data_IF_382201356002
#
_entry.id   IF_382201356002
#
_cell.length_a   1.000
_cell.length_b   1.000
_cell.length_c   1.000
_cell.angle_alpha   90.00
_cell.angle_beta   90.00
_cell.angle_gamma   90.00
#
_symmetry.space_group_name_H-M   'P 1'
#
loop_
_entity.id
_entity.type
_entity.pdbx_description
1 polymer ?
#
# COMPACT_ATOMS: atom_id res chain seq x y z
N UNK A 1 7.02 17.93 -8.94
CA UNK A 1 6.79 18.19 -7.93
C UNK A 1 5.33 18.37 -7.14
N UNK A 2 5.85 17.10 -5.90
CA UNK A 2 4.22 16.50 -5.74
C UNK A 2 3.51 17.89 -4.96
N UNK A 3 2.31 17.82 -5.68
CA UNK A 3 0.88 18.59 -5.19
C UNK A 3 1.19 18.56 -3.46
N UNK A 4 0.42 19.55 -2.70
CA UNK A 4 0.46 19.99 -1.35
C UNK A 4 -0.11 18.60 -0.72
N UNK A 5 -1.51 19.02 -1.31
CA UNK A 5 -2.29 17.82 -0.60
C UNK A 5 -2.00 16.23 -0.44
N UNK A 6 -1.34 15.89 -1.72
CA UNK A 6 -0.80 14.44 -1.94
C UNK A 6 0.64 14.10 -0.67
N UNK A 7 1.11 15.78 -0.81
CA UNK A 7 2.13 15.44 0.50
C UNK A 7 1.94 15.39 1.46
N UNK A 8 0.46 15.85 1.89
CA UNK A 8 -0.04 15.94 3.51
C UNK A 8 -0.45 14.70 3.91
N UNK A 9 -1.33 14.34 2.93
CA UNK A 9 -1.78 12.63 3.02
C UNK A 9 -0.49 11.46 2.85
N UNK A 10 0.77 11.84 2.36
CA UNK A 10 1.49 11.01 2.76
C UNK A 10 2.29 11.02 4.23
N UNK A 11 1.91 12.46 4.71
CA UNK A 11 2.21 12.56 6.10
C UNK A 11 1.67 11.86 6.81
N UNK A 12 -0.05 12.10 6.73
CA UNK A 12 -0.75 11.76 7.52
C UNK A 12 -0.89 10.05 7.22
N UNK A 13 -0.20 9.33 6.30
CA UNK A 13 -0.23 7.88 6.61
C UNK A 13 1.41 7.99 7.26
N UNK A 14 2.30 8.56 7.69
CA UNK A 14 2.98 8.37 8.60
C UNK A 14 3.31 8.38 9.80
N UNK A 15 2.45 9.95 10.10
CA UNK A 15 2.23 10.21 11.27
C UNK A 15 0.93 9.00 12.34
N UNK A 16 0.12 8.38 11.24
CA UNK A 16 -0.71 7.27 11.50
C UNK A 16 -0.14 5.33 11.88
N UNK A 17 1.08 5.74 11.24
CA UNK A 17 1.83 4.24 11.03
C UNK A 17 2.74 4.48 12.72
N UNK A 18 3.32 5.57 13.27
CA UNK A 18 4.00 6.02 13.81
C UNK A 18 3.30 5.97 15.33
N UNK A 19 1.95 6.21 15.64
CA UNK A 19 1.15 6.75 16.38
C UNK A 19 0.54 5.49 16.75
N UNK A 20 0.33 4.79 15.64
CA UNK A 20 -0.31 3.12 15.72
C UNK A 20 0.71 1.76 15.87
N UNK A 21 1.93 2.29 16.40
CA UNK A 21 3.16 1.26 16.86
C UNK A 21 4.17 0.73 16.41
N UNK A 22 4.22 1.46 14.98
CA UNK A 22 4.78 1.27 14.48
C UNK A 22 6.45 2.34 14.11
N UNK A 23 7.29 2.13 15.38
CA UNK A 23 7.86 3.36 15.46
C UNK A 23 9.26 2.81 15.07
N UNK A 24 9.65 1.43 14.15
CA UNK A 24 10.61 1.36 13.03
C UNK A 24 10.28 2.39 11.96
N UNK A 25 10.33 3.06 11.54
CA UNK A 25 10.51 3.77 10.15
C UNK A 25 11.08 2.93 8.88
N UNK A 26 11.65 2.03 9.16
CA UNK A 26 11.96 1.38 7.66
C UNK A 26 10.80 0.32 7.62
N UNK A 27 10.19 0.01 8.74
CA UNK A 27 9.05 -1.04 9.15
C UNK A 27 7.25 -0.15 8.49
N UNK A 28 7.79 1.19 9.02
CA UNK A 28 6.49 1.44 8.50
C UNK A 28 6.55 1.97 7.14
N UNK A 29 7.71 2.13 6.14
CA UNK A 29 7.89 2.39 4.76
C UNK A 29 7.51 0.89 4.17
N UNK A 30 8.00 0.16 4.65
CA UNK A 30 7.57 -1.20 4.12
C UNK A 30 6.01 -1.61 4.43
N UNK A 31 5.43 -1.22 5.48
CA UNK A 31 3.87 -1.73 5.26
C UNK A 31 3.20 -0.51 4.67
N UNK A 32 3.18 0.31 4.60
CA UNK A 32 2.60 1.52 3.54
C UNK A 32 3.07 1.31 2.17
N UNK A 33 4.31 0.85 1.86
CA UNK A 33 4.35 -0.31 0.36
C UNK A 33 3.57 -0.70 0.14
N UNK A 34 3.62 -1.91 1.20
CA UNK A 34 2.90 -2.91 0.80
C UNK A 34 1.31 -2.72 0.51
N UNK A 35 0.66 -1.77 1.20
CA UNK A 35 -0.82 -1.42 1.25
C UNK A 35 -1.03 -0.78 -0.38
N UNK A 36 -0.08 0.51 -0.85
CA UNK A 36 -0.01 0.93 -2.10
C UNK A 36 0.37 0.09 -2.75
N UNK A 37 1.36 -1.34 -2.96
CA UNK A 37 1.11 -2.22 -3.63
C UNK A 37 -0.25 -3.05 -4.52
N UNK A 38 -0.85 -3.26 -3.27
CA UNK A 38 -2.09 -4.08 -2.61
C UNK A 38 -3.30 -3.30 -3.88
N UNK A 39 -3.40 -2.14 -3.80
CA UNK A 39 -4.03 -1.03 -4.00
C UNK A 39 -3.74 -0.62 -5.72
N UNK A 40 -2.43 -0.67 -5.91
CA UNK A 40 -2.37 -0.25 -7.50
C UNK A 40 -2.43 -1.99 -7.91
N UNK A 41 -1.98 -2.70 -7.48
CA UNK A 41 -2.44 -4.09 -8.87
C UNK A 41 -3.82 -4.42 -9.01
N UNK A 42 -5.04 -4.32 -7.70
CA UNK A 42 -6.31 -4.27 -8.24
C UNK A 42 -6.17 -3.26 -9.28
N UNK A 43 -6.45 -2.02 -9.12
CA UNK A 43 -6.87 -0.88 -10.11
C UNK A 43 -6.27 -1.19 -11.40
N UNK A 44 -5.50 -1.94 -11.42
CA UNK A 44 -4.31 -2.59 -12.94
C UNK A 44 -4.97 -2.83 -13.23
N UNK A 45 -5.64 -4.19 -12.57
CA UNK A 45 -6.33 -5.34 -13.10
C UNK A 45 -7.93 -4.90 -13.42
N UNK A 46 -8.55 -4.24 -12.82
CA UNK A 46 -9.67 -3.24 -13.47
C UNK A 46 -9.82 -2.75 -14.55
N UNK A 47 -8.26 -1.42 -14.59
CA UNK A 47 -8.03 -1.02 -15.98
C UNK A 47 -8.19 -1.74 -17.30
N UNK A 48 -7.16 -3.12 -17.06
CA UNK A 48 -6.72 -3.76 -18.13
C UNK A 48 -8.21 -4.76 -18.60
N UNK A 49 -8.68 -4.96 -17.69
CA UNK A 49 -10.47 -5.57 -17.60
C UNK A 49 -11.35 -4.65 -18.12
N UNK A 50 -11.44 -3.55 -17.64
CA UNK A 50 -12.41 -2.50 -18.77
C UNK A 50 -11.58 -2.36 -20.13
N UNK A 51 -10.39 -2.11 -20.31
CA UNK A 51 -9.50 -2.03 -22.06
C UNK A 51 -9.75 -3.37 -22.50
N UNK A 52 -9.61 -4.36 -22.11
CA UNK A 52 -9.70 -5.31 -22.92
C UNK A 52 -11.28 -5.84 -23.82
N UNK A 53 -12.30 -5.43 -22.75
CA UNK A 53 -13.78 -5.17 -23.01
C UNK A 53 -14.28 -4.40 -24.29
N UNK A 54 -13.76 -3.39 -24.42
CA UNK A 54 -13.52 -2.20 -25.24
C UNK A 54 -13.21 -2.52 -26.44
N UNK A 55 -11.71 -3.16 -26.59
CA UNK A 55 -11.24 -3.49 -27.47
C UNK A 55 -11.47 -5.54 -28.48
N UNK A 56 -12.49 -5.72 -27.73
CA UNK A 56 -13.30 -7.00 -27.68
C UNK A 56 -12.00 -8.18 -27.24
N UNK A 57 -10.92 -7.87 -27.32
CA UNK A 57 -10.09 -8.92 -25.98
C UNK A 57 -10.62 -9.57 -25.05
N UNK A 58 -9.89 -11.25 -24.87
CA UNK A 58 -9.81 -11.72 -23.48
C UNK A 58 -8.63 -11.40 -22.72
N UNK A 59 -9.24 -10.88 -21.50
CA UNK A 59 -8.58 -10.78 -20.36
C UNK A 59 -8.66 -11.55 -19.45
N UNK A 60 -7.31 -12.33 -18.65
CA UNK A 60 -7.80 -12.98 -17.47
C UNK A 60 -6.92 -11.95 -16.34
N UNK A 61 -8.03 -12.37 -15.75
CA UNK A 61 -7.81 -11.75 -14.28
C UNK A 61 -6.46 -12.32 -13.52
N UNK A 62 -5.43 -11.57 -12.85
CA UNK A 62 -4.67 -11.76 -11.88
C UNK A 62 -5.97 -12.61 -10.73
N UNK A 63 -6.88 -12.34 -10.49
CA UNK A 63 -7.88 -13.07 -9.21
C UNK A 63 -8.75 -13.44 -9.65
N UNK A 64 -8.81 -14.21 -11.13
CA UNK A 64 -10.27 -14.82 -11.71
C UNK A 64 -10.62 -15.72 -10.87
N UNK A 65 -9.74 -16.60 -9.62
CA UNK A 65 -10.30 -17.68 -8.92
C UNK A 65 -10.11 -16.90 -6.98
N UNK A 66 -9.87 -15.79 -7.33
CA UNK A 66 -9.82 -14.83 -6.14
C UNK A 66 -10.00 -13.37 -6.17
N UNK A 67 -11.57 -13.52 -5.81
CA UNK A 67 -11.83 -12.15 -6.23
C UNK A 67 -11.61 -11.40 -4.12
N UNK A 68 -12.05 -12.25 -3.53
CA UNK A 68 -12.01 -11.81 -2.20
C UNK A 68 -10.76 -11.27 -1.77
N UNK A 69 -9.57 -11.45 -2.26
CA UNK A 69 -8.34 -10.91 -2.03
C UNK A 69 -8.05 -9.72 -3.08
N UNK A 70 -8.93 -9.15 -3.78
CA UNK A 70 -9.36 -7.87 -4.11
C UNK A 70 -9.28 -6.63 -3.14
N UNK A 71 -8.47 -5.83 -3.25
CA UNK A 71 -8.56 -4.51 -2.49
C UNK A 71 -10.11 -3.59 -2.80
N UNK A 72 -10.57 -3.77 -3.82
CA UNK A 72 -11.81 -3.09 -4.04
C UNK A 72 -12.97 -4.50 -3.03
N UNK A 73 -12.69 -5.38 -2.38
CA UNK A 73 -13.53 -6.40 -2.35
C UNK A 73 -13.39 -6.32 -0.64
N UNK A 74 -12.20 -6.73 -0.19
CA UNK A 74 -11.65 -6.59 1.12
C UNK A 74 -11.43 -5.17 2.17
N UNK A 75 -11.52 -4.38 1.07
CA UNK A 75 -11.65 -3.03 1.88
C UNK A 75 -13.05 -2.58 2.71
N UNK A 76 -14.20 -3.09 2.42
CA UNK A 76 -15.17 -3.18 3.17
C UNK A 76 -15.61 -4.06 4.54
N UNK A 77 -14.17 -5.17 4.95
CA UNK A 77 -14.63 -5.84 5.72
C UNK A 77 -15.10 -5.15 7.04
N UNK A 78 -14.87 -5.75 8.01
CA UNK A 78 -15.22 -5.09 9.55
C UNK A 78 -13.69 -5.20 9.69
N UNK A 79 -13.31 -4.12 10.67
CA UNK A 79 -11.73 -3.88 11.19
C UNK A 79 -11.28 -5.37 11.37
N UNK A 80 -11.27 -6.12 12.25
CA UNK A 80 -10.62 -7.10 13.01
C UNK A 80 -10.37 -8.56 11.16
N UNK A 81 -12.01 -8.69 10.87
CA UNK A 81 -11.66 -9.36 9.31
C UNK A 81 -11.05 -9.12 8.47
N UNK A 82 -10.91 -7.51 8.39
CA UNK A 82 -10.39 -6.91 7.35
C UNK A 82 -8.61 -7.26 7.48
N UNK A 83 -8.13 -7.27 9.00
CA UNK A 83 -6.84 -7.53 9.40
C UNK A 83 -6.55 -8.94 9.17
N UNK A 84 -7.11 -9.30 9.97
CA UNK A 84 -6.99 -10.98 9.75
C UNK A 84 -6.95 -12.01 7.85
N UNK A 85 -7.86 -11.17 7.54
CA UNK A 85 -7.76 -11.57 6.05
C UNK A 85 -6.52 -10.68 4.89
N UNK A 86 -6.30 -9.80 5.47
CA UNK A 86 -5.10 -9.22 4.80
C UNK A 86 -3.98 -9.83 5.13
N UNK A 87 -3.83 -9.78 6.55
CA UNK A 87 -2.30 -11.37 6.40
C UNK A 87 -2.04 -12.48 6.16
N UNK A 88 -3.47 -13.19 6.32
CA UNK A 88 -3.03 -14.27 6.30
C UNK A 88 -3.44 -15.19 4.93
N UNK A 89 -4.43 -14.08 4.14
CA UNK A 89 -4.50 -14.52 2.84
C UNK A 89 -3.89 -13.47 1.76
N UNK A 90 -4.62 -12.78 1.79
CA UNK A 90 -4.22 -11.11 0.71
C UNK A 90 -2.43 -11.24 0.61
N UNK A 91 -1.82 -10.93 1.41
CA UNK A 91 -0.77 -10.66 1.57
C UNK A 91 0.33 -11.91 1.34
N UNK A 92 -0.08 -13.18 1.70
CA UNK A 92 0.77 -14.45 0.64
C UNK A 92 0.69 -14.25 -0.86
N UNK A 93 -0.63 -13.99 -1.01
CA UNK A 93 -1.08 -13.86 -2.59
C UNK A 93 0.12 -13.56 -3.38
N UNK A 94 0.11 -11.77 -2.52
CA UNK A 94 0.72 -11.18 -3.39
C UNK A 94 2.11 -11.24 -2.92
N UNK A 95 2.92 -12.07 -2.01
CA UNK A 95 3.84 -12.45 -2.35
C UNK A 95 4.52 -13.18 -3.32
N UNK A 96 3.55 -14.60 -3.42
CA UNK A 96 3.99 -15.75 -4.32
C UNK A 96 3.87 -14.69 -5.62
N UNK A 97 2.95 -13.74 -6.01
CA UNK A 97 2.80 -13.40 -7.75
C UNK A 97 4.35 -12.52 -7.35
N UNK A 98 4.67 -11.85 -6.72
CA UNK A 98 6.31 -11.19 -6.99
C UNK A 98 7.23 -12.14 -6.73
N UNK A 99 7.32 -13.45 -6.50
CA UNK A 99 8.00 -14.18 -7.04
C UNK A 99 8.25 -15.24 -7.72
N UNK A 100 6.76 -14.92 -8.56
CA UNK A 100 7.00 -15.35 -9.73
C UNK A 100 7.05 -14.08 -11.17
N UNK A 101 7.68 -13.04 -11.34
CA UNK A 101 7.78 -11.95 -11.52
C UNK A 101 9.71 -12.00 -11.69
N UNK A 102 10.18 -11.79 -12.81
CA UNK A 102 11.39 -11.34 -12.49
C UNK A 102 11.95 -9.98 -12.58
N UNK A 103 11.15 -9.59 -11.66
CA UNK A 103 11.42 -8.18 -11.31
C UNK A 103 11.97 -7.87 -10.05
N UNK A 104 13.50 -6.81 -9.86
CA UNK A 104 14.01 -6.31 -8.91
C UNK A 104 13.49 -6.12 -7.77
N UNK A 105 12.19 -6.24 -7.65
CA UNK A 105 11.05 -6.12 -6.21
C UNK A 105 10.81 -7.42 -5.76
N UNK A 106 10.72 -8.77 -6.51
CA UNK A 106 10.93 -9.90 -5.71
C UNK A 106 11.70 -10.37 -4.74
N UNK A 107 13.08 -9.90 -5.06
CA UNK A 107 13.89 -10.36 -3.79
C UNK A 107 13.71 -9.72 -2.32
N UNK A 108 12.92 -8.34 -2.39
CA UNK A 108 12.29 -7.43 -1.29
C UNK A 108 11.22 -8.20 -0.92
N UNK A 109 10.40 -9.08 -1.49
CA UNK A 109 9.51 -9.47 -0.71
C UNK A 109 9.28 -10.93 -0.11
N UNK A 110 10.62 -11.42 -0.81
CA UNK A 110 11.30 -12.78 -0.25
C UNK A 110 10.83 -13.32 1.52
N UNK A 111 11.47 -12.29 2.22
CA UNK A 111 11.36 -12.59 3.85
C UNK A 111 10.63 -11.45 4.53
N UNK A 112 9.79 -10.97 3.59
CA UNK A 112 8.66 -9.98 3.79
C UNK A 112 7.40 -10.20 4.93
N UNK A 113 7.34 -9.49 5.87
CA UNK A 113 6.08 -10.08 7.12
C UNK A 113 4.94 -8.53 6.95
N UNK A 114 4.09 -8.94 6.70
CA UNK A 114 3.05 -8.14 7.52
C UNK A 114 2.83 -8.11 8.59
N UNK A 115 3.09 -6.41 9.65
CA UNK A 115 2.97 -6.85 10.67
C UNK A 115 2.28 -5.15 11.00
N UNK A 116 1.56 -4.69 11.35
CA UNK A 116 0.19 -4.20 11.20
C UNK A 116 -0.56 -4.76 12.75
N UNK A 117 -0.41 -3.66 13.47
CA UNK A 117 -0.05 -4.26 15.28
C UNK A 117 -2.00 -3.94 15.35
N UNK A 118 -2.76 -3.71 14.79
CA UNK A 118 -4.08 -3.17 15.16
C UNK A 118 -5.16 -2.95 13.88
N UNK A 119 -6.30 -3.68 14.08
CA UNK A 119 -7.18 -3.39 13.36
C UNK A 119 -7.74 -2.04 12.63
N UNK A 120 -7.70 -1.36 13.48
CA UNK A 120 -8.06 0.26 13.12
C UNK A 120 -7.34 1.32 12.64
N UNK A 121 -6.23 1.01 12.73
CA UNK A 121 -4.57 1.21 11.90
C UNK A 121 -4.54 0.94 10.29
N UNK A 122 -4.90 -0.11 10.20
CA UNK A 122 -5.21 -0.69 8.73
C UNK A 122 -6.60 -0.34 7.85
N UNK A 123 -7.97 -0.24 8.61
CA UNK A 123 -8.94 0.88 8.37
C UNK A 123 -8.77 2.16 7.78
N UNK A 124 -7.92 3.08 8.80
CA UNK A 124 -7.68 4.45 8.13
C UNK A 124 -6.51 4.66 7.55
N UNK A 125 -5.52 3.63 7.31
CA UNK A 125 -4.47 3.68 6.29
C UNK A 125 -4.99 3.67 4.95
N UNK A 126 -6.28 2.83 4.82
CA UNK A 126 -7.09 2.32 3.59
C UNK A 126 -7.41 3.28 3.22
N UNK A 127 -8.38 4.53 4.02
CA UNK A 127 -8.99 5.39 3.64
C UNK A 127 -8.50 6.42 3.25
N UNK A 128 -7.02 6.72 3.99
CA UNK A 128 -6.57 7.46 3.01
C UNK A 128 -5.72 6.99 1.55
N UNK A 129 -5.34 5.97 1.82
CA UNK A 129 -4.92 5.51 0.57
C UNK A 129 -5.63 5.37 -0.34
N UNK A 130 -7.08 4.94 -0.54
CA UNK A 130 -8.00 5.39 -1.14
C UNK A 130 -7.94 6.76 -1.62
N UNK A 131 -8.26 7.64 -0.75
CA UNK A 131 -8.27 9.25 -0.96
C UNK A 131 -7.24 10.34 -1.78
N UNK A 132 -5.87 8.91 -1.89
CA UNK A 132 -4.46 9.83 -2.74
C UNK A 132 -5.23 9.51 -4.53
N UNK A 133 -5.93 8.28 -4.51
CA UNK A 133 -6.19 8.24 -5.93
C UNK A 133 -5.21 8.02 -6.87
N UNK A 134 -4.29 7.32 -6.78
CA UNK A 134 -2.81 6.97 -7.04
C UNK A 134 -2.79 6.52 -8.68
N UNK A 135 -4.02 5.75 -8.78
CA UNK A 135 -4.16 5.27 -10.57
C UNK A 135 -4.41 6.46 -11.14
N UNK A 136 -5.35 7.38 -10.63
CA UNK A 136 -5.74 8.40 -11.17
C UNK A 136 -4.95 9.70 -11.65
N UNK A 137 -3.76 9.71 -11.23
CA UNK A 137 -2.89 10.61 -11.13
C UNK A 137 -2.06 10.21 -12.55
N UNK A 138 -1.32 11.22 -13.01
CA UNK A 138 -0.50 11.00 -14.04
C UNK A 138 0.85 10.09 -13.60
N UNK A 139 2.07 9.44 -14.59
CA UNK A 139 3.06 8.91 -13.95
C UNK A 139 4.27 9.68 -13.35
N UNK A 140 4.47 11.05 -14.08
CA UNK A 140 5.13 11.42 -12.68
C UNK A 140 4.99 11.62 -11.82
N UNK A 141 3.44 12.36 -11.12
CA UNK A 141 3.04 12.09 -9.91
C UNK A 141 2.96 11.06 -9.14
N UNK A 142 2.76 10.05 -9.96
CA UNK A 142 3.02 8.41 -9.60
C UNK A 142 4.43 8.31 -8.67
N UNK A 143 5.67 8.95 -9.42
CA UNK A 143 7.15 8.91 -9.16
C UNK A 143 7.09 9.73 -8.10
N UNK A 144 6.54 10.94 -7.81
CA UNK A 144 6.84 12.06 -6.98
C UNK A 144 6.33 10.91 -5.72
N UNK A 145 5.09 10.53 -5.57
CA UNK A 145 4.45 10.07 -4.85
C UNK A 145 5.83 9.06 -3.72
N UNK A 146 6.40 7.82 -4.53
CA UNK A 146 7.22 7.27 -4.28
C UNK A 146 8.47 7.97 -3.82
N UNK A 147 9.14 8.60 -4.79
CA UNK A 147 10.47 9.43 -4.10
C UNK A 147 9.87 10.09 -2.75
N UNK A 148 8.68 10.65 -2.72
CA UNK A 148 8.35 11.18 -1.00
C UNK A 148 8.11 10.59 -0.52
N UNK A 149 7.69 9.28 -0.81
CA UNK A 149 7.87 8.39 0.63
C UNK A 149 9.46 8.07 1.17
N UNK A 150 10.32 7.46 0.23
CA UNK A 150 11.35 7.49 0.28
C UNK A 150 12.47 8.54 1.05
N UNK A 151 11.86 9.72 0.64
CA UNK A 151 12.43 11.14 1.34
C UNK A 151 12.28 10.50 3.01
N UNK A 152 10.69 10.35 3.42
CA UNK A 152 10.53 10.34 4.41
C UNK A 152 11.72 9.61 5.32
N UNK A 153 12.16 8.07 4.68
CA UNK A 153 13.27 7.36 5.15
C UNK A 153 14.14 7.17 4.99
N UNK A 154 14.55 8.53 4.48
CA UNK A 154 16.18 9.16 4.79
C UNK A 154 15.92 10.30 6.02
N UNK A 155 14.84 11.09 5.76
CA UNK A 155 14.61 11.92 7.23
C UNK A 155 14.41 11.22 8.44
N UNK A 156 14.06 10.26 8.47
CA UNK A 156 13.50 9.08 9.63
C UNK A 156 14.66 8.91 10.21
N UNK A 157 16.07 8.37 9.59
CA UNK A 157 16.80 7.54 10.01
C UNK A 157 17.92 8.77 10.01
N UNK A 158 17.62 9.91 9.81
CA UNK A 158 18.29 11.18 10.85
C UNK A 158 17.95 11.28 11.86
N UNK A 159 16.52 11.53 12.10
CA UNK A 159 15.54 12.28 13.41
C UNK A 159 15.23 11.25 14.07
N UNK A 160 15.46 9.58 14.03
CA UNK A 160 14.59 8.47 15.19
C UNK A 160 15.64 8.81 16.52
N UNK A 161 16.37 9.56 16.71
CA UNK A 161 16.77 10.19 18.14
C UNK A 161 16.17 11.19 18.68
N UNK A 162 15.51 12.17 17.84
CA UNK A 162 15.12 13.31 18.94
C UNK A 162 13.20 13.40 18.68
N UNK A 163 12.62 12.35 18.23
CA UNK A 163 11.08 12.76 18.34
C UNK A 163 9.92 12.02 19.24
N UNK A 164 10.43 12.52 20.66
CA UNK A 164 9.20 12.41 21.56
C UNK A 164 8.54 13.19 21.30
N UNK A 165 7.18 12.70 21.49
CA UNK A 165 6.07 13.76 20.86
C UNK A 165 5.80 14.71 21.74
N UNK A 166 5.08 15.53 21.40
CA UNK A 166 4.21 17.07 21.84
C UNK A 166 3.22 16.65 22.08
N UNK A 167 2.76 16.58 23.57
CA UNK A 167 1.57 16.54 23.99
C UNK A 167 1.17 18.22 23.28
N UNK A 168 -0.09 18.31 23.45
CA UNK A 168 -1.24 19.08 22.96
C UNK A 168 -1.85 18.58 24.47
#
# INVERSE_FOLDING_TARGET
MLEASLKSKIDQLWDLFWSGGIANPLTAIEQISYLIFMKRLDDRDIKQKKDAKFAGKQYRSIFKDNNDLRWSHWKHFEAEEMLNHVRDKVFPFIKKLNASSENGFSAQMKDAVFIIPKPSLLVQAVEIIESLKIHEQNQDTQGDIYEYLLSELKTSGKNGQFRTPRHI
#
